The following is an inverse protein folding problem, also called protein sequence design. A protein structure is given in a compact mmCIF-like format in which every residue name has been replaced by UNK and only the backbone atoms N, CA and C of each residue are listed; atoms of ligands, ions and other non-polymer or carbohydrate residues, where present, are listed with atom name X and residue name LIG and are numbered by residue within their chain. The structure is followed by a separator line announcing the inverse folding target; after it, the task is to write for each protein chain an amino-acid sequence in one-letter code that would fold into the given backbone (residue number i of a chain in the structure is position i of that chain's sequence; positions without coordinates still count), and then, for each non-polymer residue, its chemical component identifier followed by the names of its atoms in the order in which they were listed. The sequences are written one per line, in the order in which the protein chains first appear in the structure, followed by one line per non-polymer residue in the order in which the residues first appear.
data_IF_585440204089
#
_entry.id   IF_585440204089
#
_cell.length_a   1.000
_cell.length_b   1.000
_cell.length_c   1.000
_cell.angle_alpha   90.00
_cell.angle_beta   90.00
_cell.angle_gamma   90.00
#
_symmetry.space_group_name_H-M   'P 1'
#
loop_
_entity.id
_entity.type
_entity.pdbx_description
1 polymer ?
#
# COMPACT_ATOMS: atom_id res chain seq x y z
N UNK A 1 -15.84 -10.97 -9.77
CA UNK A 1 -14.67 -10.76 -8.80
C UNK A 1 -13.65 -10.67 -9.26
N UNK A 2 -12.50 -9.88 -9.46
CA UNK A 2 -11.37 -10.05 -10.54
C UNK A 2 -10.65 -11.23 -9.92
N UNK A 3 -9.58 -11.27 -8.60
CA UNK A 3 -8.54 -11.95 -8.28
C UNK A 3 -9.57 -13.47 -8.14
N UNK A 4 -11.24 -13.35 -7.62
CA UNK A 4 -11.84 -14.59 -7.47
C UNK A 4 -12.06 -15.57 -8.77
N UNK A 5 -12.35 -15.25 -9.55
CA UNK A 5 -13.01 -15.53 -10.94
C UNK A 5 -11.29 -15.73 -11.89
N UNK A 6 -10.04 -15.20 -11.70
CA UNK A 6 -9.62 -15.07 -12.81
C UNK A 6 -8.44 -15.84 -11.91
N UNK A 7 -7.80 -15.82 -10.72
CA UNK A 7 -6.60 -15.90 -10.16
C UNK A 7 -6.98 -17.39 -8.99
N UNK A 8 -8.11 -17.74 -9.03
CA UNK A 8 -8.47 -18.62 -7.46
C UNK A 8 -7.57 -17.89 -6.26
N UNK A 9 -7.93 -16.52 -6.22
CA UNK A 9 -6.92 -15.84 -5.18
C UNK A 9 -8.62 -15.20 -4.51
N UNK A 10 -8.19 -15.18 -3.00
CA UNK A 10 -9.54 -14.01 -1.99
C UNK A 10 -8.43 -12.83 -1.76
N UNK A 11 -9.17 -11.83 -1.89
CA UNK A 11 -8.99 -10.77 -1.14
C UNK A 11 -9.61 -10.52 -0.27
N UNK A 12 -9.52 -10.43 1.44
CA UNK A 12 -9.79 -10.34 2.30
C UNK A 12 -9.47 -9.22 3.09
N UNK A 13 -10.14 -8.32 3.30
CA UNK A 13 -10.33 -7.12 4.47
C UNK A 13 -9.83 -7.48 5.96
N UNK A 14 -8.94 -7.17 6.75
CA UNK A 14 -8.88 -7.85 8.23
C UNK A 14 -8.21 -6.41 8.74
N UNK A 15 -8.06 -5.72 8.35
CA UNK A 15 -7.87 -3.69 8.88
C UNK A 15 -7.75 -2.76 8.25
N UNK A 16 -8.35 -1.82 8.87
CA UNK A 16 -8.14 -0.52 8.10
C UNK A 16 -7.41 0.44 9.33
N UNK A 17 -6.84 1.62 8.72
CA UNK A 17 -6.45 2.50 9.50
C UNK A 17 -7.12 3.78 8.54
N UNK A 18 -7.11 5.16 9.15
CA UNK A 18 -7.43 6.22 8.67
C UNK A 18 -6.56 7.23 9.51
N UNK A 19 -5.88 7.97 8.52
CA UNK A 19 -5.04 9.22 9.08
C UNK A 19 -6.15 10.43 9.38
N UNK A 20 -6.67 10.79 10.37
CA UNK A 20 -7.64 12.00 10.67
C UNK A 20 -6.93 13.30 11.26
N UNK A 21 -6.07 13.25 11.79
CA UNK A 21 -5.31 13.94 12.32
C UNK A 21 -4.17 14.38 11.32
N UNK A 22 -3.40 14.11 10.72
CA UNK A 22 -1.91 13.99 9.81
C UNK A 22 -1.58 13.31 9.06
N UNK A 23 -1.10 13.09 7.87
CA UNK A 23 -0.61 12.52 7.34
C UNK A 23 1.23 11.85 7.71
N UNK A 24 0.85 10.60 7.86
CA UNK A 24 2.26 9.44 8.75
C UNK A 24 3.25 9.33 7.63
N UNK A 25 3.85 9.71 6.65
CA UNK A 25 4.59 9.63 5.82
C UNK A 25 3.99 11.25 4.80
N UNK A 26 5.38 11.78 3.93
CA UNK A 26 5.41 12.27 3.11
C UNK A 26 4.14 12.23 1.81
N UNK A 27 3.13 12.74 1.88
CA UNK A 27 2.34 12.48 0.83
C UNK A 27 2.87 13.33 -0.38
N UNK A 28 2.91 13.01 -1.56
CA UNK A 28 3.61 13.71 -2.70
C UNK A 28 3.57 12.81 -4.11
N UNK A 29 3.39 13.65 -5.47
CA UNK A 29 3.14 13.40 -6.32
C UNK A 29 4.23 12.27 -7.07
N UNK A 30 5.36 11.89 -6.51
CA UNK A 30 6.19 10.74 -7.08
C UNK A 30 5.96 9.32 -6.41
N UNK A 31 5.18 8.82 -6.87
CA UNK A 31 4.76 7.16 -5.82
C UNK A 31 6.12 6.17 -5.75
N UNK A 32 7.38 6.45 -6.12
CA UNK A 32 8.26 5.87 -5.66
C UNK A 32 8.55 5.92 -4.71
N UNK A 33 9.23 7.34 -4.30
CA UNK A 33 9.45 7.82 -3.19
C UNK A 33 8.58 7.39 -2.05
N UNK A 34 6.93 8.15 -2.62
CA UNK A 34 5.87 7.49 -0.84
C UNK A 34 5.65 6.10 -1.39
N UNK A 35 6.26 4.96 -1.99
CA UNK A 35 5.67 3.71 -1.55
C UNK A 35 7.26 2.95 -0.52
N UNK A 36 8.29 3.70 -1.26
CA UNK A 36 9.63 3.63 0.27
C UNK A 36 9.61 4.29 1.69
N UNK A 37 8.91 5.51 1.61
CA UNK A 37 8.11 5.94 3.06
C UNK A 37 7.30 5.26 3.61
N UNK A 38 6.22 5.00 3.02
CA UNK A 38 5.25 4.02 3.46
C UNK A 38 5.63 2.21 3.65
N UNK A 39 6.26 2.05 2.90
CA UNK A 39 7.45 0.63 3.28
C UNK A 39 8.29 0.69 4.51
N UNK A 40 8.19 2.12 5.02
CA UNK A 40 9.43 2.53 6.30
C UNK A 40 8.62 2.53 7.37
N UNK A 41 7.24 3.16 7.23
CA UNK A 41 5.77 3.29 8.09
C UNK A 41 5.41 2.01 8.83
N UNK A 42 5.12 1.00 7.73
CA UNK A 42 4.49 -0.37 7.63
C UNK A 42 5.51 -0.86 8.32
N UNK A 43 6.79 -0.77 8.75
CA UNK A 43 8.17 -1.32 9.49
C UNK A 43 7.73 -1.50 10.57
N UNK A 44 7.58 0.45 11.24
CA UNK A 44 7.66 0.82 12.29
C UNK A 44 6.47 0.83 13.37
N UNK A 45 5.43 1.32 13.00
CA UNK A 45 3.74 1.99 13.02
C UNK A 45 3.05 0.74 12.54
N UNK A 46 3.17 -0.15 11.84
CA UNK A 46 2.11 -1.61 11.82
C UNK A 46 2.28 -2.58 12.01
N UNK A 47 1.52 -2.88 13.22
CA UNK A 47 1.49 -3.98 13.89
C UNK A 47 1.01 -5.13 13.36
N UNK A 48 -0.10 -4.92 12.94
CA UNK A 48 -1.05 -5.97 12.21
C UNK A 48 -0.46 -6.61 11.30
N UNK A 49 -1.33 -8.02 11.71
CA UNK A 49 -0.88 -8.93 10.60
C UNK A 49 -1.55 -9.07 9.59
N UNK A 50 -0.55 -9.02 8.26
CA UNK A 50 -1.40 -8.92 7.34
C UNK A 50 -0.47 -9.53 5.93
N UNK A 51 -0.88 -9.76 5.39
CA UNK A 51 -0.27 -10.79 3.96
C UNK A 51 0.62 -9.51 2.81
N UNK A 52 -0.34 -8.89 2.80
CA UNK A 52 0.35 -6.87 1.98
C UNK A 52 -0.56 -6.04 2.49
N UNK A 53 -0.22 -4.99 2.37
CA UNK A 53 -0.55 -3.23 3.33
C UNK A 53 -1.21 -2.04 2.05
N UNK A 54 -2.24 -1.66 1.72
CA UNK A 54 -1.95 -1.03 0.70
C UNK A 54 -2.36 0.67 1.77
N UNK A 55 -1.63 1.37 0.88
CA UNK A 55 -2.07 3.09 1.02
C UNK A 55 -3.11 3.37 0.20
N UNK A 56 -4.24 4.12 0.11
CA UNK A 56 -5.43 4.46 -0.55
C UNK A 56 -5.09 6.35 -0.52
N UNK A 57 -4.51 6.98 -1.10
CA UNK A 57 -4.10 8.58 -0.83
C UNK A 57 -5.20 9.48 -2.43
N UNK A 58 -5.58 10.60 -1.94
CA UNK A 58 -5.97 11.59 -2.51
C UNK A 58 -4.84 12.18 -3.58
N UNK A 59 -3.99 11.66 -3.82
CA UNK A 59 -2.89 12.39 -4.36
C UNK A 59 -2.25 11.78 -5.92
N UNK A 60 -2.63 12.65 -6.85
CA UNK A 60 -2.83 12.41 -8.18
C UNK A 60 -1.23 12.03 -8.50
N UNK A 61 -0.98 11.09 -9.13
CA UNK A 61 0.72 10.80 -8.88
C UNK A 61 0.80 11.58 -10.80
N UNK A 62 2.18 11.93 -10.55
CA UNK A 62 3.09 12.48 -11.48
C UNK A 62 3.70 11.00 -12.42
N UNK A 63 2.91 9.97 -12.67
CA UNK A 63 3.49 8.82 -13.30
C UNK A 63 2.32 8.23 -14.15
N UNK A 64 2.48 7.23 -15.06
CA UNK A 64 1.48 6.75 -16.00
C UNK A 64 0.42 5.61 -15.08
N UNK A 65 1.26 5.36 -14.12
CA UNK A 65 -0.28 4.67 -13.38
C UNK A 65 -0.19 4.75 -12.26
N UNK A 66 -1.93 4.62 -11.76
CA UNK A 66 -2.60 5.11 -10.25
C UNK A 66 -1.77 4.27 -9.22
N UNK A 67 -1.35 3.48 -9.40
CA UNK A 67 -0.55 2.66 -8.39
C UNK A 67 0.82 1.93 -8.68
N UNK A 68 1.36 1.77 -7.55
CA UNK A 68 2.63 1.37 -7.59
C UNK A 68 2.64 0.12 -6.27
N UNK A 69 3.56 -0.92 -6.92
CA UNK A 69 3.75 -1.64 -5.68
C UNK A 69 5.34 -2.76 -5.94
N UNK A 70 6.01 -2.91 -4.56
CA UNK A 70 7.24 -3.96 -4.65
C UNK A 70 6.63 -5.53 -5.64
N UNK A 71 7.39 -6.11 -6.29
CA UNK A 71 7.21 -7.29 -7.42
C UNK A 71 7.66 -8.36 -6.45
N UNK A 72 6.20 -9.21 -6.54
CA UNK A 72 7.15 -10.34 -5.49
C UNK A 72 6.62 -10.00 -3.78
N UNK A 73 6.00 -8.68 -3.24
CA UNK A 73 5.92 -7.92 -2.33
C UNK A 73 5.52 -9.06 -1.52
N UNK A 74 4.11 -9.43 -1.56
CA UNK A 74 3.19 -10.35 -0.38
C UNK A 74 3.86 -11.16 0.13
N UNK A 75 3.47 -11.19 1.47
CA UNK A 75 4.02 -11.84 3.12
C UNK A 75 5.60 -11.07 3.59
N UNK A 76 5.89 -10.12 2.75
CA UNK A 76 7.16 -9.44 3.07
C UNK A 76 6.64 -8.24 4.03
N UNK A 77 7.59 -8.41 5.24
CA UNK A 77 7.11 -7.03 6.10
C UNK A 77 7.76 -5.67 5.06
N UNK A 78 8.53 -5.54 4.58
CA UNK A 78 9.25 -4.54 3.74
C UNK A 78 8.94 -4.12 2.17
N UNK A 79 8.47 -5.26 1.58
CA UNK A 79 8.12 -5.24 0.58
C UNK A 79 6.64 -5.26 -0.08
N UNK A 80 6.07 -5.97 1.38
CA UNK A 80 4.12 -6.35 1.07
C UNK A 80 3.49 -4.74 1.25
N UNK A 81 4.05 -3.90 0.49
CA UNK A 81 3.20 -2.50 0.15
C UNK A 81 3.11 -2.12 -1.04
N UNK A 82 1.74 -1.28 -1.37
CA UNK A 82 1.18 -0.63 -2.47
C UNK A 82 1.05 0.90 -1.91
N UNK A 83 0.95 1.98 -2.66
CA UNK A 83 0.39 3.28 -2.90
C UNK A 83 -0.45 3.13 -4.00
N UNK A 84 -1.83 3.36 -3.87
CA UNK A 84 -2.64 3.97 -4.72
C UNK A 84 -2.94 5.39 -4.67
N UNK A 85 -3.56 6.63 -5.98
CA UNK A 85 -4.12 7.23 -5.80
C UNK A 85 -5.57 7.48 -5.53
#
# INVERSE_FOLDING_TARGET
QIYKEQLNTRVVLVAVETWTDRDRINIQPDPLQMLHDFSKYRQQHIKQHADAVHLLSNMTFHYKRSSLSYFGGVCSVTKGVGVNE
#
